data_IF_107273296180
#
_entry.id   IF_107273296180
#
_cell.length_a   1.000
_cell.length_b   1.000
_cell.length_c   1.000
_cell.angle_alpha   90.00
_cell.angle_beta   90.00
_cell.angle_gamma   90.00
#
_symmetry.space_group_name_H-M   'P 1'
#
loop_
_entity.id
_entity.type
_entity.pdbx_description
1 polymer ?
#
# COMPACT_ATOMS: atom_id res chain seq x y z
N UNK A 1 -7.07 -9.05 4.36
CA UNK A 1 -6.92 -10.30 4.61
C UNK A 1 -6.15 -10.38 5.56
N UNK A 2 -6.28 -11.54 6.19
CA UNK A 2 -5.54 -12.08 7.19
C UNK A 2 -4.70 -13.38 7.57
N UNK A 3 -3.92 -14.20 7.74
CA UNK A 3 -3.73 -15.80 7.38
C UNK A 3 -4.77 -16.19 9.03
N UNK A 4 -5.12 -17.49 8.67
CA UNK A 4 -5.56 -18.14 10.04
C UNK A 4 -4.32 -18.50 11.28
N UNK A 5 -3.19 -18.84 10.51
CA UNK A 5 -1.89 -19.11 11.11
C UNK A 5 -1.26 -17.64 11.41
N UNK A 6 -0.87 -17.39 12.89
CA UNK A 6 0.04 -16.21 13.45
C UNK A 6 1.19 -16.33 12.52
N UNK A 7 1.36 -15.24 12.39
CA UNK A 7 2.61 -14.44 12.01
C UNK A 7 3.45 -13.30 12.20
N UNK A 8 4.01 -12.93 12.61
CA UNK A 8 4.57 -11.53 13.03
C UNK A 8 3.95 -10.38 11.87
N UNK A 9 3.83 -9.76 12.26
CA UNK A 9 2.89 -8.55 11.49
C UNK A 9 3.60 -7.96 10.43
N UNK A 10 4.53 -8.01 10.17
CA UNK A 10 5.21 -7.32 9.13
C UNK A 10 5.63 -8.34 7.82
N UNK A 11 5.03 -7.49 7.17
CA UNK A 11 4.91 -8.88 5.66
C UNK A 11 6.51 -9.40 5.02
N UNK A 12 7.17 -8.69 5.51
CA UNK A 12 8.40 -8.74 4.46
C UNK A 12 9.32 -10.18 5.13
N UNK A 13 9.02 -10.70 6.50
CA UNK A 13 9.24 -11.44 7.29
C UNK A 13 8.91 -12.95 7.08
N UNK A 14 7.67 -12.69 6.13
CA UNK A 14 6.52 -14.19 6.32
C UNK A 14 7.21 -14.91 4.88
N UNK A 15 7.06 -16.41 5.01
CA UNK A 15 7.77 -17.18 4.21
C UNK A 15 7.37 -16.96 2.88
N UNK A 16 8.10 -17.29 1.77
CA UNK A 16 7.56 -16.36 0.73
C UNK A 16 6.33 -17.29 0.13
N UNK A 17 5.97 -18.40 0.26
CA UNK A 17 4.81 -18.84 -0.06
C UNK A 17 3.24 -18.43 0.73
N UNK A 18 4.01 -18.50 2.06
CA UNK A 18 2.81 -17.54 3.02
C UNK A 18 2.47 -16.27 2.52
N UNK A 19 3.78 -15.48 1.79
CA UNK A 19 3.31 -13.68 1.37
C UNK A 19 2.47 -14.00 0.10
N UNK A 20 2.90 -15.27 -1.02
CA UNK A 20 2.37 -15.22 -1.88
C UNK A 20 0.54 -15.55 -2.08
N UNK A 21 0.52 -16.88 -0.86
CA UNK A 21 -0.95 -17.11 -0.69
C UNK A 21 -1.83 -15.85 0.35
N UNK A 22 -1.37 -14.83 0.92
CA UNK A 22 -1.80 -13.96 1.58
C UNK A 22 -2.34 -12.78 0.21
N UNK A 23 -1.21 -12.96 -0.70
CA UNK A 23 -1.31 -11.85 -2.33
C UNK A 23 -2.47 -12.41 -2.74
N UNK A 24 -2.32 -13.49 -2.93
CA UNK A 24 -3.64 -14.12 -4.19
C UNK A 24 -5.11 -14.44 -3.19
N UNK A 25 -5.36 -14.32 -2.00
CA UNK A 25 -6.21 -14.27 -1.40
C UNK A 25 -6.86 -12.59 -1.44
N UNK A 26 -6.09 -11.51 -0.94
CA UNK A 26 -5.88 -10.43 -0.95
C UNK A 26 -6.28 -9.83 -2.66
N UNK A 27 -5.85 -10.54 -3.36
CA UNK A 27 -6.25 -10.35 -4.66
C UNK A 27 -7.84 -10.81 -5.32
N UNK A 28 -8.40 -11.79 -5.11
CA UNK A 28 -9.83 -12.42 -5.32
C UNK A 28 -10.39 -11.63 -4.38
N UNK A 29 -10.08 -10.76 -3.14
CA UNK A 29 -11.18 -10.11 -2.53
C UNK A 29 -10.94 -8.76 -3.14
N UNK A 30 -10.28 -7.60 -2.97
CA UNK A 30 -9.94 -6.65 -4.25
C UNK A 30 -10.82 -6.45 -5.52
N UNK A 31 -10.63 -7.65 -6.24
CA UNK A 31 -11.31 -7.91 -7.47
C UNK A 31 -13.08 -8.12 -7.19
N UNK A 32 -13.33 -8.84 -6.23
CA UNK A 32 -14.83 -8.83 -5.34
C UNK A 32 -15.46 -7.31 -5.34
N UNK A 33 -14.30 -6.60 -4.74
CA UNK A 33 -14.65 -5.20 -4.22
C UNK A 33 -14.86 -4.31 -5.31
N UNK A 34 -14.09 -4.15 -6.48
CA UNK A 34 -14.14 -3.55 -7.78
C UNK A 34 -15.09 -4.04 -8.29
N UNK A 35 -15.84 -5.03 -8.00
CA UNK A 35 -17.41 -5.39 -8.92
C UNK A 35 -18.22 -4.95 -8.20
N UNK A 36 -17.84 -5.25 -6.64
CA UNK A 36 -19.38 -4.98 -6.34
C UNK A 36 -19.80 -3.38 -6.00
N UNK A 37 -18.88 -2.23 -6.04
CA UNK A 37 -19.42 -0.84 -6.29
C UNK A 37 -18.93 -0.70 -7.80
N UNK A 38 -20.21 0.13 -8.20
CA UNK A 38 -19.77 0.62 -9.16
C UNK A 38 -19.59 1.82 -9.74
N UNK A 39 -19.30 2.16 -8.64
CA UNK A 39 -18.12 3.76 -9.04
C UNK A 39 -16.49 3.35 -8.28
N UNK A 40 -16.17 1.82 -8.20
CA UNK A 40 -14.81 1.47 -8.14
C UNK A 40 -14.31 1.04 -9.28
N UNK A 41 -13.15 1.88 -9.84
CA UNK A 41 -12.47 0.94 -11.02
C UNK A 41 -11.24 0.09 -10.08
N UNK A 42 -10.55 0.35 -9.07
CA UNK A 42 -9.89 -0.09 -8.56
C UNK A 42 -9.76 -0.19 -6.74
N UNK A 43 -9.39 -0.89 -6.12
CA UNK A 43 -8.76 -0.89 -4.88
C UNK A 43 -7.08 -1.04 -4.51
N UNK A 44 -7.28 -0.13 -3.51
CA UNK A 44 -6.07 -0.08 -2.99
C UNK A 44 -5.50 -1.15 -1.74
N UNK A 45 -4.20 -1.38 -1.73
CA UNK A 45 -3.90 -2.20 -0.32
C UNK A 45 -2.41 -1.64 0.12
N UNK A 46 -2.70 -2.13 1.33
CA UNK A 46 -1.62 -1.67 2.83
C UNK A 46 -1.51 -2.68 4.10
N UNK A 47 0.14 -2.78 4.14
CA UNK A 47 0.72 -3.84 4.86
C UNK A 47 1.22 -2.10 5.89
N UNK A 48 0.68 -2.68 7.06
CA UNK A 48 1.65 -1.29 8.16
C UNK A 48 2.39 -1.97 8.82
N UNK A 49 1.88 -3.03 9.61
CA UNK A 49 2.36 -3.85 11.02
C UNK A 49 2.62 -3.49 11.94
N UNK A 50 2.28 -2.17 12.75
CA UNK A 50 2.56 -1.37 13.22
C UNK A 50 1.13 -1.20 14.82
N UNK A 51 -0.08 -1.92 14.14
CA UNK A 51 -1.20 -1.56 14.83
C UNK A 51 -1.75 -2.45 15.68
N UNK A 52 -0.92 -4.39 15.19
CA UNK A 52 -1.45 -5.33 15.79
C UNK A 52 -0.41 -6.45 15.50
N UNK A 53 0.07 -7.01 16.25
CA UNK A 53 1.65 -8.24 15.96
C UNK A 53 0.89 -9.22 15.04
N UNK A 54 -0.12 -9.03 14.38
CA UNK A 54 -0.27 -10.34 13.82
C UNK A 54 -0.65 -9.68 11.56
N UNK A 55 0.17 -9.94 10.82
CA UNK A 55 0.32 -9.63 9.13
C UNK A 55 -1.29 -9.33 8.90
N UNK A 56 -1.65 -8.40 8.15
CA UNK A 56 -2.89 -8.18 7.32
C UNK A 56 -2.84 -7.38 6.42
N UNK A 57 -3.51 -7.55 5.24
CA UNK A 57 -3.73 -6.94 4.03
C UNK A 57 -4.81 -5.62 4.56
N UNK A 58 -4.77 -4.34 4.19
CA UNK A 58 -5.81 -3.72 4.56
C UNK A 58 -6.49 -3.29 2.79
N UNK A 59 -7.57 -3.40 2.16
CA UNK A 59 -7.86 -3.35 1.41
C UNK A 59 -8.89 -1.48 1.62
N UNK A 60 -8.89 -1.07 0.64
CA UNK A 60 -9.53 0.55 0.58
C UNK A 60 -10.30 0.94 -1.02
N UNK A 61 -11.38 0.13 -1.17
CA UNK A 61 -12.11 0.31 -2.40
C UNK A 61 -12.01 2.20 -2.66
N UNK A 62 -11.61 2.62 -3.79
CA UNK A 62 -11.59 3.80 -4.49
C UNK A 62 -12.84 4.69 -4.66
N UNK A 63 -13.54 4.93 -3.99
CA UNK A 63 -14.46 5.34 -4.71
C UNK A 63 -14.60 6.51 -5.75
N UNK A 64 -15.31 7.07 -6.43
CA UNK A 64 -15.60 7.87 -7.37
C UNK A 64 -14.75 7.52 -9.07
N UNK A 65 -13.87 6.54 -8.51
CA UNK A 65 -13.32 6.04 -10.23
C UNK A 65 -13.50 4.83 -10.80
N UNK A 66 -15.32 4.54 -11.09
CA UNK A 66 -15.52 3.84 -12.00
C UNK A 66 -15.58 4.08 -13.10
N UNK A 67 -15.92 5.81 -13.52
CA UNK A 67 -15.97 6.21 -15.05
C UNK A 67 -14.85 6.70 -15.57
N UNK A 68 -13.11 5.61 -15.10
CA UNK A 68 -12.49 5.77 -15.87
C UNK A 68 -11.84 5.32 -17.13
N UNK A 69 -12.84 5.10 -17.77
CA UNK A 69 -12.77 4.76 -19.29
C UNK A 69 -11.39 4.55 -19.96
N UNK A 70 -10.35 5.98 -19.27
CA UNK A 70 -9.38 6.15 -20.12
C UNK A 70 -8.79 6.85 -18.37
N UNK A 71 -7.14 5.85 -18.31
CA UNK A 71 -6.28 6.18 -17.48
C UNK A 71 -5.91 7.72 -17.07
N UNK A 72 -6.09 8.46 -16.30
CA UNK A 72 -5.36 9.59 -15.81
C UNK A 72 -4.90 9.54 -14.58
N UNK A 73 -3.93 10.86 -14.21
CA UNK A 73 -3.54 11.00 -12.59
C UNK A 73 -4.74 11.18 -12.09
N UNK A 74 -4.93 10.98 -10.55
CA UNK A 74 -5.61 11.91 -9.54
C UNK A 74 -4.81 11.86 -8.66
N UNK A 75 -4.48 13.22 -8.26
CA UNK A 75 -3.27 13.97 -7.98
C UNK A 75 -4.28 14.51 -6.29
N UNK A 76 -3.49 14.27 -5.46
CA UNK A 76 -3.62 14.86 -4.18
C UNK A 76 -2.54 16.42 -3.61
N UNK A 77 -2.96 17.96 -3.94
CA UNK A 77 -1.98 18.55 -3.84
C UNK A 77 -1.60 18.91 -2.31
N UNK A 78 -1.86 17.87 -1.74
CA UNK A 78 -1.42 18.09 0.18
C UNK A 78 0.29 18.16 -0.29
N UNK A 79 0.76 19.19 0.41
CA UNK A 79 2.30 19.14 0.75
C UNK A 79 2.46 18.87 2.20
N UNK A 80 2.07 17.76 2.48
CA UNK A 80 2.42 16.99 4.06
C UNK A 80 3.43 15.92 4.26
N UNK A 81 4.43 16.50 4.82
CA UNK A 81 5.56 15.85 5.07
C UNK A 81 6.27 15.65 6.40
N UNK A 82 6.19 14.47 6.78
CA UNK A 82 6.73 13.65 8.16
C UNK A 82 8.13 13.35 7.83
N UNK A 83 9.27 13.58 9.29
CA UNK A 83 10.33 13.23 9.67
C UNK A 83 10.13 12.19 10.37
N UNK A 84 9.43 11.65 10.71
CA UNK A 84 9.25 10.13 11.57
C UNK A 84 7.42 9.64 11.26
N UNK A 85 7.26 8.40 11.83
CA UNK A 85 6.38 7.59 11.89
C UNK A 85 5.28 7.98 12.46
N UNK A 86 3.73 8.75 11.71
CA UNK A 86 2.99 9.15 12.63
C UNK A 86 2.07 8.10 13.45
N UNK A 87 2.24 6.95 12.67
CA UNK A 87 1.23 6.08 13.38
C UNK A 87 -0.01 5.73 12.47
N UNK A 88 0.55 6.19 11.03
CA UNK A 88 0.22 5.60 9.78
C UNK A 88 0.62 5.82 8.65
N UNK A 89 0.22 4.98 7.48
CA UNK A 89 0.44 5.29 5.98
C UNK A 89 -0.22 5.95 5.09
N UNK A 90 0.02 6.85 4.34
CA UNK A 90 -0.50 7.87 3.46
C UNK A 90 0.44 7.76 1.91
N UNK A 91 -0.37 7.66 1.30
CA UNK A 91 0.00 7.66 -0.31
C UNK A 91 -0.24 9.05 -1.04
N UNK A 92 -0.07 10.40 -0.68
CA UNK A 92 0.00 11.26 -0.97
C UNK A 92 0.96 11.83 -1.62
N UNK A 93 1.46 12.59 -2.66
CA UNK A 93 2.42 13.44 -3.10
C UNK A 93 2.96 14.75 -2.69
N UNK A 94 4.10 14.79 -2.49
CA UNK A 94 4.60 15.72 -2.22
C UNK A 94 5.63 16.19 -3.02
N UNK A 95 6.41 17.45 -3.15
CA UNK A 95 7.26 18.35 -3.96
C UNK A 95 8.43 17.44 -3.93
N UNK A 96 9.10 17.23 -5.45
CA UNK A 96 10.34 16.74 -5.54
C UNK A 96 11.45 16.80 -4.84
N UNK A 97 12.30 15.41 -4.09
CA UNK A 97 13.72 16.08 -3.58
C UNK A 97 14.90 16.60 -4.54
N UNK A 98 15.59 17.25 -3.84
CA UNK A 98 16.85 17.49 -4.95
C UNK A 98 17.86 16.26 -4.75
N UNK A 99 18.07 16.19 -6.50
CA UNK A 99 18.88 14.81 -6.97
C UNK A 99 19.72 14.55 -6.60
N UNK A 100 21.04 15.45 -5.98
CA UNK A 100 22.10 15.04 -5.12
C UNK A 100 22.02 14.37 -3.61
N UNK A 101 20.68 14.63 -2.99
CA UNK A 101 20.32 14.33 -1.49
C UNK A 101 20.03 12.95 -2.03
N UNK A 102 19.17 12.73 -3.27
CA UNK A 102 18.19 11.70 -3.68
C UNK A 102 19.42 10.78 -3.98
N UNK A 103 20.44 10.81 -4.84
CA UNK A 103 21.51 9.57 -5.12
C UNK A 103 22.51 9.62 -4.18
N UNK A 104 23.03 10.70 -3.02
CA UNK A 104 23.32 10.02 -1.77
C UNK A 104 22.37 9.09 -0.87
N UNK A 105 21.02 9.02 -0.99
CA UNK A 105 20.30 8.04 0.14
C UNK A 105 19.90 6.68 -0.85
N UNK A 106 20.29 7.02 -2.39
CA UNK A 106 20.15 5.41 -2.81
C UNK A 106 21.06 4.62 -2.70
N UNK A 107 22.23 5.46 -2.17
CA UNK A 107 23.46 4.60 -2.57
C UNK A 107 23.78 4.16 -0.82
N UNK A 108 23.35 4.34 0.33
CA UNK A 108 22.96 4.13 1.45
C UNK A 108 22.27 3.37 1.61
N UNK A 109 21.09 3.80 0.71
CA UNK A 109 20.31 2.22 0.78
C UNK A 109 20.63 0.52 0.29
N UNK A 110 21.85 0.82 -0.79
CA UNK A 110 22.08 -0.37 -1.71
C UNK A 110 23.07 -1.09 -0.52
N UNK A 111 23.83 -0.12 0.17
CA UNK A 111 25.20 -0.34 1.03
C UNK A 111 24.19 -1.58 2.30
N UNK A 112 23.15 -1.35 2.40
CA UNK A 112 22.52 -1.57 3.99
C UNK A 112 21.69 -3.68 3.75
#
# INVERSE_FOLDING_TARGET
>A
MIPKKHYPSYAFDLPPQALADLMLATQKVAKKLDKAFPDVSRTGMFFEGFGVDHVHSKLSPMHGTGDLTHWKPIESRQNKFFEQYEGYLSSHDHERADDEKLAALAARIREA
#
